data_IF_681418377198
#
_entry.id   IF_681418377198
#
_cell.length_a   1.000
_cell.length_b   1.000
_cell.length_c   1.000
_cell.angle_alpha   90.00
_cell.angle_beta   90.00
_cell.angle_gamma   90.00
#
_symmetry.space_group_name_H-M   'P 1'
#
loop_
_entity.id
_entity.type
_entity.pdbx_description
1 polymer ?
#
# COMPACT_ATOMS: atom_id res chain seq x y z
N UNK A 1 0.53 47.72 -69.58
CA UNK A 1 0.19 46.84 -68.46
C UNK A 1 1.04 47.20 -67.44
N UNK A 2 -0.11 47.22 -66.05
CA UNK A 2 0.53 47.29 -64.94
C UNK A 2 0.40 46.12 -63.87
N UNK A 3 1.70 45.65 -63.36
CA UNK A 3 2.04 44.73 -62.49
C UNK A 3 1.62 45.12 -61.05
N UNK A 4 0.41 44.98 -60.22
CA UNK A 4 0.42 45.20 -59.04
C UNK A 4 1.08 43.77 -58.08
N UNK A 5 2.50 44.11 -57.22
CA UNK A 5 3.05 43.08 -56.66
C UNK A 5 2.77 43.69 -55.14
N UNK A 6 2.00 42.39 -54.56
CA UNK A 6 1.51 42.42 -52.94
C UNK A 6 2.34 41.35 -52.03
N UNK A 7 3.29 42.14 -51.36
CA UNK A 7 4.04 41.13 -50.40
C UNK A 7 2.97 40.40 -49.22
N UNK A 8 3.54 39.25 -49.02
CA UNK A 8 2.75 38.15 -47.90
C UNK A 8 4.00 38.96 -46.36
N UNK A 9 3.22 39.39 -45.29
CA UNK A 9 3.79 39.36 -43.97
C UNK A 9 3.80 38.24 -43.61
N UNK A 10 4.55 37.50 -42.88
CA UNK A 10 4.59 35.76 -42.13
C UNK A 10 4.79 36.77 -40.88
N UNK A 11 4.13 36.65 -39.74
CA UNK A 11 4.28 36.97 -38.38
C UNK A 11 4.95 35.78 -38.16
N UNK A 12 6.15 35.43 -37.47
CA UNK A 12 6.83 34.36 -36.79
C UNK A 12 6.40 34.58 -34.39
N UNK A 13 5.55 34.00 -34.41
CA UNK A 13 5.29 33.85 -32.98
C UNK A 13 5.89 32.80 -32.31
N UNK A 14 6.89 33.93 -31.63
CA UNK A 14 8.07 32.75 -30.36
C UNK A 14 7.28 32.61 -29.11
N UNK A 15 6.73 31.05 -29.00
CA UNK A 15 6.41 30.54 -28.41
C UNK A 15 7.30 30.35 -26.83
N UNK A 16 7.39 30.80 -26.35
CA UNK A 16 8.20 30.58 -25.32
C UNK A 16 7.31 29.43 -24.17
N UNK A 17 8.04 28.35 -24.74
CA UNK A 17 7.64 26.80 -23.39
C UNK A 17 8.56 26.83 -22.06
N UNK A 18 8.19 27.83 -21.69
CA UNK A 18 8.79 27.46 -20.11
C UNK A 18 9.16 25.66 -20.11
N UNK A 19 10.42 25.33 -19.46
CA UNK A 19 10.89 24.14 -19.21
C UNK A 19 9.68 24.05 -17.82
N UNK A 20 8.67 22.41 -18.24
CA UNK A 20 8.36 22.37 -16.91
C UNK A 20 9.29 21.37 -16.89
N UNK A 21 10.04 21.55 -15.80
CA UNK A 21 10.84 20.04 -14.78
C UNK A 21 9.83 18.98 -14.73
N UNK A 22 9.65 18.39 -15.41
CA UNK A 22 8.72 16.73 -14.93
C UNK A 22 9.39 16.24 -14.02
N UNK A 23 9.13 16.34 -12.59
CA UNK A 23 9.45 15.59 -11.36
C UNK A 23 8.95 14.48 -11.73
N UNK A 24 10.00 13.34 -12.48
CA UNK A 24 9.29 12.23 -12.75
C UNK A 24 9.97 11.24 -11.96
N UNK A 25 10.74 11.71 -10.60
CA UNK A 25 11.64 10.54 -10.09
C UNK A 25 11.64 10.85 -8.41
N UNK A 26 11.45 11.51 -7.98
CA UNK A 26 11.50 11.86 -6.55
C UNK A 26 9.87 10.61 -6.11
N UNK A 27 8.68 10.48 -6.77
CA UNK A 27 8.19 10.02 -6.12
C UNK A 27 7.80 8.25 -6.15
N UNK A 28 9.30 8.11 -7.08
CA UNK A 28 10.00 6.44 -6.90
C UNK A 28 10.13 6.11 -6.07
N UNK A 29 11.31 6.75 -5.01
CA UNK A 29 11.73 6.97 -3.38
C UNK A 29 10.96 6.86 -2.83
N UNK A 30 9.41 7.62 -2.66
CA UNK A 30 8.61 7.59 -1.78
C UNK A 30 7.72 6.30 -1.60
N UNK A 31 7.76 5.02 -2.52
CA UNK A 31 6.98 3.96 -2.27
C UNK A 31 8.05 2.73 -1.89
N UNK A 32 7.08 1.53 -0.83
CA UNK A 32 7.72 1.15 -0.28
C UNK A 32 7.94 -0.08 -1.33
N UNK A 33 9.15 -0.87 -1.56
CA UNK A 33 10.01 -1.91 -2.38
C UNK A 33 8.97 -3.31 -2.16
N UNK A 34 8.58 -3.60 -1.05
CA UNK A 34 8.31 -4.70 -0.66
C UNK A 34 7.60 -4.49 1.05
N UNK A 35 6.83 -5.54 1.22
CA UNK A 35 6.03 -5.83 2.63
C UNK A 35 6.87 -7.22 3.41
N UNK A 36 7.03 -7.43 4.28
CA UNK A 36 7.35 -8.94 4.95
C UNK A 36 6.45 -9.30 6.07
N UNK A 37 5.55 -10.42 5.83
CA UNK A 37 4.46 -10.43 6.85
C UNK A 37 5.60 -11.58 7.11
N UNK A 38 5.60 -11.67 9.00
CA UNK A 38 5.91 -12.73 9.39
C UNK A 38 4.78 -13.09 10.78
N UNK A 39 5.07 -14.65 11.71
CA UNK A 39 4.75 -14.96 12.69
C UNK A 39 3.27 -15.08 12.73
N UNK A 40 2.43 -15.74 10.91
CA UNK A 40 1.35 -15.40 10.82
C UNK A 40 0.64 -16.64 11.64
N UNK A 41 -0.52 -16.95 12.40
CA UNK A 41 -1.13 -17.75 13.04
C UNK A 41 -2.42 -16.70 13.03
N UNK A 42 -3.09 -17.83 12.77
CA UNK A 42 -4.88 -17.83 12.50
C UNK A 42 -5.58 -19.31 13.68
N UNK A 43 -6.53 -19.03 14.40
CA UNK A 43 -6.97 -19.33 15.54
C UNK A 43 -8.86 -19.87 15.26
N UNK A 44 -9.11 -20.55 14.24
CA UNK A 44 -10.60 -20.54 14.09
C UNK A 44 -11.41 -22.02 15.34
N UNK A 45 -12.52 -21.71 15.39
CA UNK A 45 -13.06 -22.86 16.77
C UNK A 45 -14.56 -22.36 15.99
N UNK A 46 -15.79 -23.15 16.12
CA UNK A 46 -17.25 -22.94 15.43
C UNK A 46 -17.75 -21.82 16.25
N UNK A 47 -17.23 -20.55 17.60
CA UNK A 47 -17.42 -20.03 18.03
C UNK A 47 -16.87 -18.62 18.19
N UNK A 48 -15.13 -19.12 17.63
CA UNK A 48 -14.10 -18.34 17.85
C UNK A 48 -13.55 -18.02 16.89
N UNK A 49 -12.61 -16.80 16.28
CA UNK A 49 -11.64 -16.51 14.97
C UNK A 49 -10.63 -15.65 15.97
N UNK A 50 -9.23 -16.32 15.99
CA UNK A 50 -8.40 -14.60 16.02
C UNK A 50 -6.90 -15.18 15.27
N UNK A 51 -6.57 -14.06 14.46
CA UNK A 51 -5.51 -13.79 13.67
C UNK A 51 -4.09 -12.84 14.33
N UNK A 52 -3.25 -13.32 14.14
CA UNK A 52 -1.52 -12.48 14.21
C UNK A 52 -1.00 -13.08 13.65
N UNK A 53 -0.58 -11.50 13.25
CA UNK A 53 0.80 -11.40 12.50
C UNK A 53 1.64 -10.25 12.43
N UNK A 54 2.66 -10.07 12.29
CA UNK A 54 3.62 -9.29 12.13
C UNK A 54 4.14 -8.22 10.97
N UNK A 55 4.00 -7.56 10.07
CA UNK A 55 3.96 -6.70 8.70
C UNK A 55 5.21 -5.59 8.76
N UNK A 56 6.33 -5.56 8.08
CA UNK A 56 7.28 -4.47 8.46
C UNK A 56 7.32 -4.15 6.44
N UNK A 57 7.81 -2.55 6.29
CA UNK A 57 7.77 -2.57 5.51
C UNK A 57 9.09 -1.88 5.11
N UNK A 58 9.42 -1.92 3.62
CA UNK A 58 10.87 -1.55 3.22
C UNK A 58 11.13 -0.76 1.89
N UNK A 59 11.52 0.54 2.28
CA UNK A 59 11.60 1.25 0.83
C UNK A 59 13.40 0.74 0.43
N UNK A 60 13.56 1.55 -1.22
CA UNK A 60 14.59 1.05 -1.63
C UNK A 60 15.40 2.06 -1.06
N UNK A 61 14.96 3.71 -0.75
CA UNK A 61 15.94 4.53 0.17
C UNK A 61 14.81 5.36 1.03
N UNK A 62 15.38 5.35 2.00
CA UNK A 62 14.29 5.87 3.08
C UNK A 62 14.78 7.62 3.52
N UNK A 63 15.14 7.80 2.80
CA UNK A 63 15.00 9.38 2.97
C UNK A 63 14.04 9.85 2.85
N UNK A 64 13.26 10.97 3.38
CA UNK A 64 12.19 11.48 3.46
C UNK A 64 10.96 10.72 3.44
N UNK A 65 10.85 9.59 4.11
CA UNK A 65 10.06 8.31 4.36
C UNK A 65 9.64 8.93 5.90
N UNK A 66 8.89 9.32 6.52
CA UNK A 66 7.98 8.75 7.67
C UNK A 66 7.10 7.88 7.29
N UNK A 67 7.72 6.57 8.43
CA UNK A 67 6.76 5.24 8.51
C UNK A 67 7.36 4.54 9.26
N UNK A 68 6.27 3.99 10.74
CA UNK A 68 6.33 3.80 11.24
C UNK A 68 5.89 1.90 10.67
N UNK A 69 5.82 1.44 9.86
CA UNK A 69 5.84 0.04 9.63
C UNK A 69 6.93 -0.10 9.05
N UNK A 70 8.22 0.40 9.22
CA UNK A 70 9.40 -0.03 9.01
C UNK A 70 9.96 -0.67 9.75
N UNK A 71 9.80 -0.11 10.96
CA UNK A 71 9.97 -0.40 12.58
C UNK A 71 8.90 -2.32 12.57
N UNK A 72 8.53 -2.46 11.82
CA UNK A 72 7.60 -3.47 11.74
C UNK A 72 5.75 -3.33 13.10
N UNK A 73 4.94 -3.65 12.29
CA UNK A 73 3.21 -3.42 12.72
C UNK A 73 2.74 -4.75 13.61
N UNK A 74 2.53 -4.90 14.82
CA UNK A 74 1.97 -5.99 14.81
C UNK A 74 -0.33 -6.02 14.72
N UNK A 75 -0.39 -7.01 14.28
CA UNK A 75 -1.77 -7.06 13.46
C UNK A 75 -2.28 -7.87 14.06
N UNK A 76 -3.44 -7.62 15.19
CA UNK A 76 -4.07 -8.69 15.58
C UNK A 76 -5.51 -8.45 15.45
N UNK A 77 -6.40 -9.09 15.73
CA UNK A 77 -8.33 -9.52 15.62
C UNK A 77 -8.27 -10.60 16.05
N UNK A 78 -9.34 -10.28 16.85
CA UNK A 78 -10.56 -11.86 17.53
C UNK A 78 -11.90 -11.29 17.43
N UNK A 79 -12.83 -12.14 17.40
CA UNK A 79 -14.49 -12.46 17.44
C UNK A 79 -14.95 -13.84 17.47
N UNK A 80 -15.94 -13.73 17.33
CA UNK A 80 -16.57 -15.05 16.73
C UNK A 80 -16.65 -15.23 15.45
N UNK A 81 -16.27 -14.39 14.65
CA UNK A 81 -15.70 -14.08 13.10
C UNK A 81 -15.04 -12.90 13.33
N UNK A 82 -13.51 -13.25 12.31
CA UNK A 82 -12.79 -11.99 12.45
C UNK A 82 -13.46 -10.74 11.75
N UNK A 83 -13.40 -9.69 12.48
CA UNK A 83 -13.87 -8.25 12.13
C UNK A 83 -13.42 -8.02 10.80
N UNK A 84 -13.53 -6.69 10.44
CA UNK A 84 -13.30 -5.83 9.63
C UNK A 84 -12.60 -4.51 9.89
N UNK A 85 -11.96 -3.62 9.24
CA UNK A 85 -11.19 -2.93 9.61
C UNK A 85 -10.64 -2.93 11.07
N UNK A 86 -9.69 -3.73 10.90
CA UNK A 86 -8.84 -4.07 12.02
C UNK A 86 -7.16 -2.93 11.91
N UNK A 87 -7.11 -2.36 13.31
CA UNK A 87 -5.88 -2.01 12.91
C UNK A 87 -4.80 -2.46 13.62
N UNK A 88 -3.86 -2.08 13.19
CA UNK A 88 -2.43 -2.45 13.65
C UNK A 88 -2.15 -2.03 14.40
N UNK A 89 -1.48 -2.33 15.94
CA UNK A 89 -0.70 -1.86 17.02
C UNK A 89 0.78 -1.79 15.81
N UNK A 90 0.28 0.02 15.76
CA UNK A 90 2.00 0.61 15.29
C UNK A 90 1.61 2.19 15.47
N UNK A 91 2.50 3.15 15.16
CA UNK A 91 2.32 4.45 15.55
C UNK A 91 1.27 4.96 14.39
N UNK A 92 0.29 6.06 15.18
CA UNK A 92 -0.51 6.66 14.14
C UNK A 92 -1.50 6.07 13.06
N UNK A 93 -1.55 5.06 13.77
CA UNK A 93 -2.94 4.07 12.76
C UNK A 93 -2.41 3.84 11.67
N UNK A 94 -1.55 3.59 11.18
CA UNK A 94 -0.65 4.08 9.58
C UNK A 94 -1.18 2.51 9.06
N UNK A 95 -1.17 0.91 8.92
CA UNK A 95 -1.71 -0.15 9.20
C UNK A 95 -3.15 -0.83 9.48
N UNK A 96 -3.77 -0.92 8.65
CA UNK A 96 -5.09 -1.65 8.93
C UNK A 96 -5.29 -3.07 7.60
N UNK A 97 -5.69 -4.11 7.93
CA UNK A 97 -6.06 -5.35 7.86
C UNK A 97 -7.79 -5.61 7.49
N UNK A 98 -8.24 -5.99 6.46
CA UNK A 98 -9.50 -6.37 6.15
C UNK A 98 -9.45 -7.72 5.63
N UNK A 99 -10.68 -8.83 5.65
CA UNK A 99 -11.05 -10.00 4.74
C UNK A 99 -11.43 -9.71 3.33
N UNK A 100 -10.74 -10.27 2.84
CA UNK A 100 -11.11 -10.17 1.53
C UNK A 100 -11.68 -11.58 1.00
N UNK A 101 -12.09 -12.75 1.59
CA UNK A 101 -12.75 -13.68 1.67
C UNK A 101 -13.22 -14.59 3.10
N UNK A 102 -13.66 -15.98 2.89
CA UNK A 102 -13.63 -16.53 4.23
C UNK A 102 -12.24 -16.42 4.69
N UNK A 103 -12.39 -16.14 6.65
CA UNK A 103 -11.12 -16.13 7.36
C UNK A 103 -10.26 -17.40 6.76
N UNK A 104 -10.91 -18.39 6.85
CA UNK A 104 -10.31 -19.39 6.36
C UNK A 104 -9.18 -19.93 5.06
N UNK A 105 -9.57 -18.79 4.26
CA UNK A 105 -8.39 -18.56 3.13
C UNK A 105 -7.13 -17.78 3.81
N UNK A 106 -6.86 -17.15 4.66
CA UNK A 106 -6.11 -16.46 5.19
C UNK A 106 -5.60 -15.14 4.09
N UNK A 107 -7.09 -14.49 3.47
CA UNK A 107 -6.88 -13.33 2.22
C UNK A 107 -7.34 -12.33 2.91
N UNK A 108 -6.31 -11.21 3.06
CA UNK A 108 -6.68 -10.08 3.59
C UNK A 108 -6.45 -8.78 2.50
N UNK A 109 -7.23 -7.80 2.67
CA UNK A 109 -6.88 -6.49 2.27
C UNK A 109 -5.86 -5.67 3.33
N UNK A 110 -4.72 -5.51 2.88
CA UNK A 110 -3.73 -4.65 3.82
C UNK A 110 -3.78 -3.12 3.34
N UNK A 111 -3.88 -2.17 3.95
CA UNK A 111 -4.30 -0.87 4.00
C UNK A 111 -2.88 -0.17 4.47
N UNK A 112 -1.71 0.48 3.98
CA UNK A 112 -1.01 1.32 4.56
C UNK A 112 -0.68 2.35 4.03
N UNK A 113 -0.61 3.35 5.12
CA UNK A 113 -0.90 4.97 5.17
C UNK A 113 0.92 5.16 5.61
N UNK A 114 1.41 6.22 4.57
CA UNK A 114 2.59 6.69 4.96
C UNK A 114 3.44 8.35 4.57
N UNK A 115 3.98 8.59 5.26
CA UNK A 115 4.04 10.29 4.62
C UNK A 115 5.91 10.30 4.13
N UNK A 116 6.12 10.92 3.00
CA UNK A 116 7.19 10.91 2.08
C UNK A 116 7.37 12.11 1.80
N UNK A 117 8.07 13.06 1.94
CA UNK A 117 8.60 14.67 1.73
C UNK A 117 7.61 15.49 1.87
N UNK A 118 6.87 15.40 2.95
CA UNK A 118 5.54 15.96 3.60
C UNK A 118 4.38 15.85 2.36
N UNK A 119 4.05 14.81 1.81
CA UNK A 119 2.84 14.27 1.19
C UNK A 119 2.55 12.98 1.86
N UNK A 120 1.53 12.89 1.88
CA UNK A 120 0.89 11.72 2.61
C UNK A 120 0.46 10.56 1.17
N UNK A 121 0.93 9.57 1.57
CA UNK A 121 0.47 8.01 0.78
C UNK A 121 -0.18 7.36 1.05
N UNK A 122 -0.95 6.27 0.26
CA UNK A 122 -1.40 4.86 0.46
C UNK A 122 -1.26 3.98 -0.37
N UNK A 123 -1.25 2.92 0.01
CA UNK A 123 -0.98 1.72 -1.05
C UNK A 123 -2.76 0.19 -0.33
N UNK A 124 -3.34 -0.50 -1.38
CA UNK A 124 -3.54 -1.18 -0.68
C UNK A 124 -3.56 -2.72 -1.75
N UNK A 125 -3.12 -3.61 -0.93
CA UNK A 125 -2.29 -4.63 -1.22
C UNK A 125 -3.09 -6.02 -0.89
N UNK A 126 -3.60 -6.71 -1.66
CA UNK A 126 -4.53 -8.17 -1.47
C UNK A 126 -3.49 -8.84 -0.76
N UNK A 127 -3.48 -9.95 0.02
CA UNK A 127 -2.47 -10.63 0.14
C UNK A 127 -3.19 -12.09 0.98
N UNK A 128 -2.83 -13.25 -0.24
CA UNK A 128 -2.69 -14.19 0.47
C UNK A 128 -1.72 -15.15 1.62
N UNK A 129 -2.18 -15.42 2.41
CA UNK A 129 -1.21 -15.75 3.13
C UNK A 129 -0.96 -17.32 2.53
N UNK A 130 0.34 -17.78 2.20
CA UNK A 130 0.14 -19.09 1.27
C UNK A 130 1.93 -19.30 1.50
N UNK A 131 2.43 -20.76 1.78
CA UNK A 131 1.26 -21.60 2.32
C UNK A 131 1.02 -21.44 3.39
N UNK A 132 -0.25 -22.17 4.07
CA UNK A 132 -0.77 -22.75 5.40
C UNK A 132 -0.54 -24.54 5.55
N UNK A 133 -0.61 -23.91 7.01
CA UNK A 133 -0.11 -25.50 7.74
C UNK A 133 -0.65 -25.23 8.97
N UNK A 134 -1.76 -25.82 8.68
CA UNK A 134 -3.39 -25.86 9.85
C UNK A 134 -2.94 -27.57 10.33
N UNK A 135 -3.43 -27.68 11.71
CA UNK A 135 -3.78 -28.96 12.24
C UNK A 135 -5.09 -28.40 13.09
N UNK A 136 -5.33 -29.17 13.13
CA UNK A 136 -6.65 -29.69 13.80
C UNK A 136 -6.44 -30.14 15.42
N UNK A 137 -7.11 -29.73 16.76
CA UNK A 137 -7.30 -30.25 17.90
C UNK A 137 -9.20 -29.69 18.25
N UNK A 138 -9.66 -31.46 17.74
CA UNK A 138 -11.27 -31.31 18.20
C UNK A 138 -12.00 -30.24 16.95
N UNK A 139 -12.27 -29.21 17.74
CA UNK A 139 -13.26 -28.20 16.68
C UNK A 139 -12.11 -27.05 16.45
N UNK A 140 -11.09 -27.16 17.19
CA UNK A 140 -10.48 -25.86 16.76
C UNK A 140 -8.91 -26.26 15.80
N UNK A 141 -9.14 -25.34 14.80
CA UNK A 141 -7.56 -25.37 13.93
C UNK A 141 -7.12 -24.29 14.32
N UNK A 142 -5.91 -24.68 14.28
CA UNK A 142 -4.72 -23.67 14.05
C UNK A 142 -4.16 -23.66 12.52
N UNK A 143 -4.13 -22.63 11.90
CA UNK A 143 -3.20 -22.32 10.71
C UNK A 143 -2.37 -21.40 10.93
N UNK A 144 -0.53 -21.78 11.03
CA UNK A 144 0.00 -20.98 10.97
C UNK A 144 0.49 -20.82 9.06
N UNK A 145 1.96 -19.42 9.24
CA UNK A 145 2.34 -19.29 7.57
C UNK A 145 3.64 -18.28 7.69
N UNK A 146 4.03 -18.28 6.52
CA UNK A 146 4.86 -16.86 6.56
C UNK A 146 6.11 -17.43 7.13
N UNK A 147 7.54 -16.95 7.19
CA UNK A 147 7.75 -15.75 6.87
C UNK A 147 7.42 -15.20 5.15
N UNK A 148 6.46 -14.26 4.73
CA UNK A 148 6.68 -14.37 3.03
C UNK A 148 7.01 -12.50 2.70
N UNK A 149 7.10 -12.47 1.73
CA UNK A 149 7.50 -11.22 0.90
C UNK A 149 6.77 -10.60 -0.10
N UNK A 150 6.47 -9.41 -0.46
CA UNK A 150 4.98 -9.63 -1.40
C UNK A 150 5.39 -7.64 -1.83
N UNK A 151 5.03 -6.93 -2.99
CA UNK A 151 5.21 -6.17 -3.32
C UNK A 151 3.64 -4.99 -3.01
N UNK A 152 3.73 -3.96 -3.00
CA UNK A 152 2.57 -3.10 -2.49
C UNK A 152 1.87 -3.03 -3.91
N UNK A 153 0.68 -2.55 -3.48
CA UNK A 153 -0.44 -2.71 -4.82
C UNK A 153 -0.94 -1.18 -4.73
N UNK A 154 -1.71 -1.14 -5.69
CA UNK A 154 -2.39 0.01 -5.69
C UNK A 154 -2.06 1.86 -5.16
N UNK A 155 -0.96 1.89 -4.91
CA UNK A 155 -0.19 2.89 -4.37
C UNK A 155 -0.30 3.72 -4.86
N UNK A 156 -0.79 5.20 -4.16
CA UNK A 156 -1.53 6.75 -4.63
C UNK A 156 -0.43 7.71 -3.93
N UNK A 157 -0.62 8.95 -4.06
CA UNK A 157 -0.36 9.94 -3.37
C UNK A 157 -1.66 10.11 -2.54
N UNK A 158 -2.17 10.55 -1.54
CA UNK A 158 -2.99 11.49 -0.48
C UNK A 158 -3.40 12.61 -1.20
N UNK A 159 -4.64 13.08 -1.95
CA UNK A 159 -4.44 14.70 -2.52
C UNK A 159 -5.66 15.14 -1.83
N UNK A 160 -5.16 16.49 -1.60
CA UNK A 160 -6.57 17.08 -0.68
C UNK A 160 -7.94 17.76 -1.26
N UNK A 161 -7.65 17.79 -2.58
CA UNK A 161 -8.18 18.22 -3.75
C UNK A 161 -8.25 17.42 -4.98
N UNK A 162 -9.23 17.96 -5.86
CA UNK A 162 -9.16 17.11 -7.16
C UNK A 162 -7.57 16.89 -8.11
N UNK A 163 -7.11 17.53 -7.36
CA UNK A 163 -5.38 17.60 -8.47
C UNK A 163 -4.54 17.46 -7.92
N UNK A 164 -3.93 16.07 -8.30
CA UNK A 164 -2.63 15.63 -7.87
C UNK A 164 -2.09 16.30 -9.25
#
# INVERSE_FOLDING_TARGET
MRFITILPSVFTTIALAAPFTIDTRADDNCTPISYTLTDYTLVTSPDSASVNFNLKSSFADGTGVEDAVQGGASCNASGAQLPNNNVCDVADRRLLFDLRGPQDQAYYQVTHTWTCNGATWISGTPVKVDPLICSFAGSTCTCTGGPMTFAPQNVRKICNSPSC
#
